data_IF_838207485084
#
_entry.id   IF_838207485084
#
_cell.length_a   1.000
_cell.length_b   1.000
_cell.length_c   1.000
_cell.angle_alpha   90.00
_cell.angle_beta   90.00
_cell.angle_gamma   90.00
#
_symmetry.space_group_name_H-M   'P 1'
#
loop_
_entity.id
_entity.type
_entity.pdbx_description
1 polymer ?
#
# COMPACT_ATOMS: atom_id res chain seq x y z
N UNK A 1 0.58 10.43 10.99
CA UNK A 1 -0.18 10.02 11.71
C UNK A 1 -0.58 9.61 13.06
N UNK A 2 0.22 8.19 13.06
CA UNK A 2 0.61 7.23 14.19
C UNK A 2 1.57 8.30 15.14
N UNK A 3 2.56 8.02 14.52
CA UNK A 3 4.06 8.92 14.93
C UNK A 3 3.70 10.37 15.79
N UNK A 4 2.99 11.56 14.59
CA UNK A 4 2.73 12.62 15.07
C UNK A 4 1.98 12.63 16.24
N UNK A 5 0.75 11.66 16.32
CA UNK A 5 -0.36 11.61 17.86
C UNK A 5 0.55 11.05 18.75
N UNK A 6 1.53 10.35 18.78
CA UNK A 6 2.47 10.17 19.73
C UNK A 6 3.21 10.80 20.36
N UNK A 7 3.50 11.41 19.61
CA UNK A 7 4.57 12.76 19.75
C UNK A 7 3.93 13.87 20.47
N UNK A 8 2.49 13.95 20.38
CA UNK A 8 1.88 14.85 21.08
C UNK A 8 1.02 14.34 22.71
N UNK A 9 1.73 13.19 22.77
CA UNK A 9 1.32 12.55 24.09
C UNK A 9 -0.21 12.26 24.51
N UNK A 10 -0.99 11.65 22.77
CA UNK A 10 -2.41 10.71 23.10
C UNK A 10 -1.84 8.92 23.15
N UNK A 11 -2.96 8.63 23.98
CA UNK A 11 -2.82 7.28 24.01
C UNK A 11 -3.60 6.54 22.73
N UNK A 12 -2.54 6.07 22.25
CA UNK A 12 -3.14 5.12 20.67
C UNK A 12 -3.39 3.50 20.91
N UNK A 13 -4.50 3.28 20.36
CA UNK A 13 -4.93 1.79 20.17
C UNK A 13 -5.06 1.93 18.81
N UNK A 14 -4.22 1.23 18.26
CA UNK A 14 -4.86 -0.10 17.08
C UNK A 14 -5.40 -0.59 17.14
N UNK A 15 -6.13 -0.51 16.86
CA UNK A 15 -7.23 -2.09 16.11
C UNK A 15 -6.79 -2.75 14.94
N UNK A 16 -7.03 -3.90 15.22
CA UNK A 16 -6.72 -4.87 14.05
C UNK A 16 -7.88 -4.91 13.45
N UNK A 17 -7.77 -4.55 11.63
CA UNK A 17 -8.70 -4.36 11.11
C UNK A 17 -9.83 -5.28 10.65
N UNK A 18 -9.55 -7.05 10.82
CA UNK A 18 -10.07 -7.99 10.12
C UNK A 18 -10.74 -8.55 11.34
N UNK A 19 -10.13 -8.55 12.51
CA UNK A 19 -10.86 -8.70 14.05
C UNK A 19 -11.86 -7.84 14.25
N UNK A 20 -11.30 -6.76 14.31
CA UNK A 20 -12.67 -5.22 14.20
C UNK A 20 -14.00 -5.75 13.24
N UNK A 21 -13.43 -5.75 12.42
CA UNK A 21 -14.86 -6.16 11.19
C UNK A 21 -16.04 -7.31 11.65
N UNK A 22 -15.06 -8.36 12.07
CA UNK A 22 -15.80 -9.26 12.34
C UNK A 22 -16.64 -9.00 13.74
N UNK A 23 -16.07 -8.48 14.38
CA UNK A 23 -17.51 -7.83 15.86
C UNK A 23 -18.11 -6.42 15.11
N UNK A 24 -17.82 -6.27 14.59
CA UNK A 24 -17.95 -4.59 14.13
C UNK A 24 -18.49 -3.69 13.21
N UNK A 25 -19.39 -4.82 12.17
CA UNK A 25 -19.68 -4.95 11.23
C UNK A 25 -20.74 -4.81 10.86
N UNK A 26 -21.53 -3.61 10.60
CA UNK A 26 -22.70 -2.86 9.95
C UNK A 26 -22.67 -3.37 8.83
N UNK A 27 -24.80 -3.72 8.96
CA UNK A 27 -25.25 -3.43 7.08
C UNK A 27 -24.68 -2.07 6.31
N UNK A 28 -24.54 -0.93 7.07
CA UNK A 28 -24.48 0.00 6.34
C UNK A 28 -23.10 0.73 6.82
N UNK A 29 -22.44 1.00 5.93
CA UNK A 29 -21.00 1.44 6.60
C UNK A 29 -21.28 2.65 5.96
N UNK A 30 -21.28 3.29 7.54
CA UNK A 30 -21.07 5.03 7.30
C UNK A 30 -19.87 5.68 8.69
N UNK A 31 -19.09 6.32 8.17
CA UNK A 31 -18.02 6.76 9.40
C UNK A 31 -18.62 6.95 10.60
N UNK A 32 -19.68 7.79 10.80
CA UNK A 32 -20.14 7.78 11.65
C UNK A 32 -20.88 6.91 12.71
N UNK A 33 -21.30 5.43 11.61
CA UNK A 33 -21.68 4.71 12.44
C UNK A 33 -19.97 3.92 13.27
N UNK A 34 -19.07 3.74 11.64
CA UNK A 34 -17.90 3.23 12.65
C UNK A 34 -17.24 3.86 13.69
N UNK A 35 -16.76 5.30 13.87
CA UNK A 35 -16.39 5.49 14.98
C UNK A 35 -17.52 5.60 16.36
N UNK A 36 -18.72 5.37 16.24
CA UNK A 36 -19.62 5.43 17.53
C UNK A 36 -19.15 3.48 17.72
N UNK A 37 -19.10 3.22 16.95
CA UNK A 37 -18.37 1.56 17.03
C UNK A 37 -17.02 1.26 17.75
N UNK A 38 -16.38 1.77 17.14
CA UNK A 38 -14.96 1.99 17.59
C UNK A 38 -15.11 2.77 18.92
N UNK A 39 -15.98 3.82 19.44
CA UNK A 39 -16.07 4.17 20.99
C UNK A 39 -17.01 3.60 21.71
N UNK A 40 -17.92 2.98 21.45
CA UNK A 40 -18.51 1.81 22.30
C UNK A 40 -17.30 0.02 22.29
N UNK A 41 -16.89 -0.29 21.35
CA UNK A 41 -15.25 -1.13 21.70
C UNK A 41 -14.66 -0.35 22.11
N UNK A 42 -13.94 0.62 22.59
CA UNK A 42 -12.91 1.34 23.34
C UNK A 42 -13.42 1.32 24.77
N UNK A 43 -14.80 1.60 24.77
CA UNK A 43 -15.40 2.17 26.46
C UNK A 43 -15.49 0.47 26.86
N UNK A 44 -16.13 -0.36 26.19
CA UNK A 44 -15.88 -1.81 26.97
C UNK A 44 -14.42 -2.38 27.14
N UNK A 45 -13.38 -1.74 26.74
CA UNK A 45 -11.82 -2.43 26.92
C UNK A 45 -12.02 -3.80 25.74
N UNK A 46 -12.62 -3.70 24.78
CA UNK A 46 -12.65 -5.08 23.58
C UNK A 46 -11.95 -4.72 22.22
N UNK A 47 -11.53 -3.47 22.23
CA UNK A 47 -11.14 -3.51 21.03
C UNK A 47 -9.76 -4.56 20.58
N UNK A 48 -10.19 -5.35 19.44
CA UNK A 48 -8.83 -6.46 19.51
C UNK A 48 -7.41 -5.81 18.63
N UNK A 49 -6.74 -5.44 19.78
CA UNK A 49 -5.42 -4.27 19.27
C UNK A 49 -4.45 -4.99 18.32
N UNK A 50 -3.61 -4.42 17.58
CA UNK A 50 -3.04 -4.84 16.46
C UNK A 50 -1.50 -4.37 17.47
N UNK A 51 -0.18 -5.46 16.96
CA UNK A 51 0.73 -4.88 17.62
C UNK A 51 1.79 -3.76 16.25
N UNK A 52 2.10 -2.76 16.79
CA UNK A 52 2.42 -1.80 16.52
C UNK A 52 4.44 -2.23 16.55
N UNK A 53 4.86 -2.14 15.47
CA UNK A 53 6.62 -2.25 15.40
C UNK A 53 6.74 -0.76 16.03
N UNK A 54 8.40 -1.12 16.27
CA UNK A 54 9.21 -0.14 16.75
C UNK A 54 9.45 1.14 15.20
N UNK A 55 9.92 2.33 15.60
CA UNK A 55 10.11 3.36 15.04
C UNK A 55 10.93 2.55 14.03
N UNK A 56 12.11 2.47 14.01
CA UNK A 56 13.32 2.01 13.26
C UNK A 56 12.70 0.73 12.15
N UNK A 57 11.63 -0.02 12.97
CA UNK A 57 11.40 -1.44 11.64
C UNK A 57 10.34 -0.99 10.90
N UNK A 58 9.59 0.13 11.12
CA UNK A 58 7.98 0.71 10.77
C UNK A 58 8.86 1.69 9.11
N UNK A 59 10.32 2.88 9.36
CA UNK A 59 10.84 3.08 8.07
C UNK A 59 11.84 2.02 7.55
N UNK A 60 12.02 1.01 7.79
CA UNK A 60 12.35 -0.40 6.89
C UNK A 60 11.46 -0.60 6.39
N UNK A 61 10.56 -0.90 6.68
CA UNK A 61 9.04 -1.43 6.11
C UNK A 61 8.83 -0.53 5.10
N UNK A 62 8.31 0.70 5.22
CA UNK A 62 8.60 1.71 4.31
C UNK A 62 9.32 1.85 2.94
N UNK A 63 10.17 1.70 3.35
CA UNK A 63 11.65 1.71 2.38
C UNK A 63 11.52 0.82 1.57
N UNK A 64 11.37 -0.50 2.25
CA UNK A 64 10.98 -1.86 1.26
C UNK A 64 9.58 -1.86 0.12
N UNK A 65 8.29 -0.81 0.88
CA UNK A 65 7.07 -0.98 0.05
C UNK A 65 7.55 -0.15 -1.15
N UNK A 66 8.16 1.13 -0.80
CA UNK A 66 8.51 2.11 -1.60
C UNK A 66 9.42 1.08 -3.21
N UNK A 67 10.25 0.58 -2.21
CA UNK A 67 11.14 -0.14 -3.60
C UNK A 67 10.23 -1.26 -4.58
N UNK A 68 9.02 -1.96 -3.84
CA UNK A 68 8.39 -2.84 -4.41
C UNK A 68 8.05 -1.73 -5.53
N UNK A 69 7.22 -1.09 -5.07
CA UNK A 69 5.99 -0.01 -5.61
C UNK A 69 6.97 0.31 -6.88
N UNK A 70 8.18 0.81 -6.83
CA UNK A 70 9.21 1.31 -7.87
C UNK A 70 9.05 0.77 -8.84
N UNK A 71 9.56 -0.64 -8.36
CA UNK A 71 9.93 -1.96 -9.55
C UNK A 71 8.39 -2.32 -10.30
N UNK A 72 7.44 -2.98 -9.64
CA UNK A 72 6.56 -3.05 -9.87
C UNK A 72 5.91 -1.62 -11.03
N UNK A 73 5.89 -0.60 -11.03
CA UNK A 73 5.93 0.94 -11.84
C UNK A 73 6.76 0.80 -13.06
N UNK A 74 7.96 0.47 -12.89
CA UNK A 74 8.92 0.44 -13.94
C UNK A 74 8.25 -1.01 -14.41
N UNK A 75 8.07 -2.27 -14.11
CA UNK A 75 7.36 -3.26 -14.94
C UNK A 75 6.49 -3.28 -15.92
N UNK A 76 4.99 -2.27 -14.96
CA UNK A 76 4.12 -1.58 -15.50
C UNK A 76 4.10 -1.37 -16.78
N UNK A 77 5.36 0.02 -16.77
CA UNK A 77 6.00 1.09 -18.13
C UNK A 77 6.46 0.47 -18.54
N UNK A 78 7.33 -0.41 -18.82
CA UNK A 78 7.95 -1.81 -19.55
C UNK A 78 6.55 -2.24 -20.49
N UNK A 79 5.74 -3.26 -20.17
CA UNK A 79 4.67 -3.53 -20.50
C UNK A 79 3.63 -2.64 -21.21
N UNK A 80 3.49 -1.46 -21.08
CA UNK A 80 2.58 -0.43 -21.44
C UNK A 80 3.73 -0.28 -23.21
N UNK A 81 5.31 -0.06 -23.11
CA UNK A 81 5.70 0.23 -24.43
C UNK A 81 5.45 -0.97 -25.16
N UNK A 82 5.73 -2.08 -24.37
CA UNK A 82 5.33 -3.38 -25.45
C UNK A 82 4.35 -3.78 -26.07
N UNK A 83 3.56 -3.39 -25.11
CA UNK A 83 1.94 -3.29 -26.25
C UNK A 83 1.83 -2.59 -26.90
N UNK A 84 2.07 -1.18 -27.11
CA UNK A 84 2.10 0.13 -27.65
C UNK A 84 3.15 -0.45 -28.82
N UNK A 85 4.10 -1.26 -29.31
CA UNK A 85 4.63 -1.74 -30.22
C UNK A 85 4.32 -2.65 -31.14
N UNK A 86 3.44 -3.36 -30.28
CA UNK A 86 2.90 -4.55 -30.64
C UNK A 86 1.33 -3.98 -31.94
N UNK A 87 0.86 -3.43 -31.25
CA UNK A 87 -0.27 -2.38 -31.76
C UNK A 87 -0.11 -1.66 -33.16
N UNK A 88 1.48 -1.37 -33.24
CA UNK A 88 1.79 -0.80 -34.47
C UNK A 88 2.75 -1.82 -35.30
N UNK A 89 2.77 -3.20 -34.74
CA UNK A 89 3.74 -3.78 -35.88
C UNK A 89 4.94 -3.76 -35.58
N UNK A 90 5.26 -3.23 -35.17
CA UNK A 90 7.03 -3.17 -34.62
C UNK A 90 7.47 -4.28 -33.98
N UNK A 91 8.19 -5.19 -34.89
CA UNK A 91 8.81 -6.31 -34.05
C UNK A 91 10.29 -5.61 -33.68
N UNK A 92 10.51 -6.56 -31.92
CA UNK A 92 11.87 -6.13 -31.17
C UNK A 92 12.21 -7.09 -31.48
N UNK A 93 13.63 -7.66 -32.24
CA UNK A 93 14.68 -8.98 -31.50
C UNK A 93 15.10 -8.77 -30.29
N UNK A 94 15.43 -7.64 -29.23
CA UNK A 94 16.07 -7.77 -28.10
C UNK A 94 15.67 -7.09 -27.42
N UNK A 95 16.10 -7.08 -25.75
CA UNK A 95 15.49 -5.82 -24.72
C UNK A 95 15.60 -4.73 -25.09
N UNK A 96 14.63 -3.76 -25.68
CA UNK A 96 14.59 -2.84 -25.88
C UNK A 96 14.52 -1.71 -24.73
N UNK A 97 14.95 -2.06 -23.21
CA UNK A 97 15.37 -1.45 -22.31
C UNK A 97 16.71 -1.57 -22.02
N UNK A 98 17.46 -2.48 -22.59
CA UNK A 98 19.40 -2.58 -22.64
C UNK A 98 19.46 -1.69 -23.00
N UNK A 99 21.04 -0.49 -23.02
CA UNK A 99 21.27 0.24 -23.68
C UNK A 99 21.69 0.04 -25.17
N UNK A 100 22.03 -1.39 -25.17
CA UNK A 100 21.51 -1.63 -27.13
C UNK A 100 20.48 -1.58 -27.70
N UNK A 101 19.52 -2.12 -26.51
CA UNK A 101 17.83 -1.89 -27.62
C UNK A 101 17.64 -0.31 -27.54
N UNK A 102 17.76 0.32 -26.53
CA UNK A 102 17.27 1.98 -26.72
C UNK A 102 17.94 2.30 -27.92
N UNK A 103 19.60 2.04 -28.50
CA UNK A 103 19.85 2.63 -29.52
C UNK A 103 19.47 2.04 -31.08
N UNK A 104 19.11 0.80 -31.12
CA UNK A 104 18.15 -0.35 -31.77
C UNK A 104 17.15 -0.38 -32.50
N UNK A 105 16.14 0.52 -31.70
CA UNK A 105 14.81 0.61 -31.85
C UNK A 105 15.13 1.77 -32.97
N UNK A 106 15.45 1.52 -34.46
CA UNK A 106 15.42 2.27 -35.52
C UNK A 106 15.39 0.64 -36.95
N UNK A 107 13.83 0.19 -36.92
CA UNK A 107 14.23 -0.14 -38.45
C UNK A 107 12.53 -0.34 -38.84
#
# INVERSE_FOLDING_TARGET
MYDFLKENEHEIKVAHPLKTRAIADAKIKSDKIDAKILADLTRGNLPPTSWIPPKEIRELRDLVRQRIFLVRLGAKVKNKIKAELIKRGIDYKRNIFSKAGKNGCIA
#
